data_IF_708374944456
#
_entry.id   IF_708374944456
#
_cell.length_a   1.000
_cell.length_b   1.000
_cell.length_c   1.000
_cell.angle_alpha   90.00
_cell.angle_beta   90.00
_cell.angle_gamma   90.00
#
_symmetry.space_group_name_H-M   'P 1'
#
loop_
_entity.id
_entity.type
_entity.pdbx_description
1 polymer ?
#
# COMPACT_ATOMS: atom_id res chain seq x y z
N UNK A 1 23.08 -2.29 -8.84
CA UNK A 1 21.46 -2.67 -8.92
C UNK A 1 21.09 -3.52 -7.63
N UNK A 2 21.36 -4.54 -7.44
CA UNK A 2 21.07 -5.66 -6.30
C UNK A 2 21.58 -5.00 -5.35
N UNK A 3 21.99 -4.40 -4.55
CA UNK A 3 22.09 -3.61 -3.21
C UNK A 3 20.69 -2.53 -3.35
N UNK A 4 21.10 -1.68 -4.28
CA UNK A 4 19.25 -1.36 -4.28
C UNK A 4 18.16 -1.94 -4.34
N UNK A 5 17.69 -3.20 -4.62
CA UNK A 5 16.81 -3.35 -4.62
C UNK A 5 16.72 -4.22 -2.89
N UNK A 6 17.71 -4.57 -2.51
CA UNK A 6 17.81 -4.98 -1.59
C UNK A 6 17.14 -4.26 -0.35
N UNK A 7 17.96 -2.74 -0.17
CA UNK A 7 17.60 -1.65 0.82
C UNK A 7 16.26 -1.25 -0.01
N UNK A 8 15.62 -1.70 -0.74
CA UNK A 8 14.16 -1.40 -0.64
C UNK A 8 13.29 -2.14 -0.17
N UNK A 9 13.22 -3.34 -0.37
CA UNK A 9 12.74 -4.46 0.56
C UNK A 9 12.61 -3.83 2.18
N UNK A 10 13.55 -3.81 2.60
CA UNK A 10 13.18 -3.43 4.76
C UNK A 10 12.66 -2.64 4.85
N UNK A 11 13.05 -1.09 3.85
CA UNK A 11 12.05 0.09 4.16
C UNK A 11 10.72 -0.10 3.37
N UNK A 12 10.35 -1.09 2.66
CA UNK A 12 8.84 -1.49 2.29
C UNK A 12 8.38 -1.91 3.22
N UNK A 13 8.97 -2.95 4.31
CA UNK A 13 8.09 -3.73 5.37
C UNK A 13 8.22 -3.06 6.71
N UNK A 14 9.75 -2.10 6.88
CA UNK A 14 9.41 -0.92 7.68
C UNK A 14 8.02 -0.04 7.65
N UNK A 15 8.02 0.65 6.59
CA UNK A 15 6.97 1.51 6.54
C UNK A 15 5.81 1.33 6.57
N UNK A 16 5.24 -0.18 6.15
CA UNK A 16 4.09 -0.58 6.47
C UNK A 16 3.89 -1.31 7.87
N UNK A 17 4.75 -2.02 8.68
CA UNK A 17 5.05 -2.00 9.54
C UNK A 17 4.53 -0.53 10.80
N UNK A 18 4.92 0.30 10.54
CA UNK A 18 4.91 1.83 10.99
C UNK A 18 3.50 2.39 11.32
N UNK A 19 2.96 2.29 9.28
CA UNK A 19 1.71 2.55 9.36
C UNK A 19 0.58 1.14 9.89
N UNK A 20 0.50 0.24 9.83
CA UNK A 20 -0.10 -0.95 10.41
C UNK A 20 -0.11 -0.41 12.09
N UNK A 21 1.02 -0.27 12.31
CA UNK A 21 0.94 0.18 14.42
C UNK A 21 -0.16 1.35 14.85
N UNK A 22 -0.10 2.33 13.80
CA UNK A 22 -0.69 3.50 13.87
C UNK A 22 -2.24 3.08 13.86
N UNK A 23 -3.03 2.48 12.83
CA UNK A 23 -4.11 1.76 12.49
C UNK A 23 -4.37 0.98 13.66
N UNK A 24 -3.51 -0.05 14.35
CA UNK A 24 -3.95 -0.84 15.23
C UNK A 24 -4.29 -0.75 16.62
N UNK A 25 -3.15 0.56 17.12
CA UNK A 25 -3.59 1.45 17.86
C UNK A 25 -4.17 2.52 18.14
N UNK A 26 -4.91 2.92 17.10
CA UNK A 26 -5.58 3.65 16.68
C UNK A 26 -4.90 5.21 17.24
N UNK A 27 -4.06 5.23 16.85
CA UNK A 27 -3.33 6.24 17.96
C UNK A 27 -3.55 8.13 17.98
N UNK A 28 -4.18 8.55 16.98
CA UNK A 28 -4.10 9.76 17.24
C UNK A 28 -6.01 9.76 16.94
N UNK A 29 -6.98 8.83 17.03
CA UNK A 29 -8.27 8.30 16.99
C UNK A 29 -8.23 8.51 18.87
N UNK A 30 -7.20 7.95 19.74
CA UNK A 30 -7.62 7.78 20.90
C UNK A 30 -7.11 8.84 21.66
N UNK A 31 -6.71 9.86 21.01
CA UNK A 31 -6.19 11.44 21.20
C UNK A 31 -7.35 12.33 21.13
N UNK A 32 -8.46 11.79 20.45
CA UNK A 32 -9.40 12.86 19.98
C UNK A 32 -9.63 13.20 18.66
N UNK A 33 -8.62 13.09 17.52
CA UNK A 33 -8.50 13.08 16.14
C UNK A 33 -9.51 12.24 15.39
N UNK A 34 -9.69 13.17 14.48
CA UNK A 34 -10.65 12.47 13.25
C UNK A 34 -9.87 12.26 12.04
N UNK A 35 -8.82 11.43 12.64
CA UNK A 35 -8.02 10.59 11.16
C UNK A 35 -6.96 9.83 11.51
N UNK A 36 -6.36 8.66 11.00
CA UNK A 36 -5.24 7.55 11.50
C UNK A 36 -3.85 7.82 11.21
N UNK A 37 -3.71 8.66 10.49
CA UNK A 37 -2.42 8.77 9.92
C UNK A 37 -2.01 9.97 9.73
N UNK A 38 -1.05 11.02 9.45
CA UNK A 38 -0.94 12.30 8.91
C UNK A 38 0.58 11.91 7.64
N UNK A 39 0.26 13.33 6.68
CA UNK A 39 1.16 13.36 5.34
C UNK A 39 2.92 14.18 6.18
N UNK A 40 2.86 14.52 6.99
CA UNK A 40 3.96 15.07 7.89
C UNK A 40 4.93 14.17 8.56
N UNK A 41 5.96 14.54 7.62
CA UNK A 41 7.42 13.85 8.21
C UNK A 41 7.47 14.33 9.63
N UNK A 42 6.94 15.38 10.62
CA UNK A 42 7.72 15.43 11.70
C UNK A 42 6.60 14.06 12.66
N UNK A 43 5.82 13.42 12.01
CA UNK A 43 5.27 12.90 13.13
C UNK A 43 5.06 11.41 12.22
N UNK A 44 4.58 11.37 10.74
CA UNK A 44 4.71 9.72 9.78
C UNK A 44 4.92 10.17 8.74
N UNK A 45 4.85 9.67 7.80
CA UNK A 45 5.23 9.63 6.61
C UNK A 45 5.00 10.47 5.72
N UNK A 46 5.63 11.13 4.64
CA UNK A 46 5.46 11.89 3.69
C UNK A 46 4.47 11.34 3.07
N UNK A 47 3.69 12.07 2.67
CA UNK A 47 2.89 11.77 1.75
C UNK A 47 2.61 12.72 0.65
N UNK A 48 3.17 12.27 -0.72
CA UNK A 48 2.61 13.68 -2.03
C UNK A 48 1.78 12.76 -2.83
N UNK A 49 0.57 13.59 -3.25
CA UNK A 49 -0.60 12.94 -4.30
C UNK A 49 0.16 12.97 -5.33
N UNK A 50 -0.14 12.21 -6.19
CA UNK A 50 -0.08 12.27 -7.97
C UNK A 50 1.33 12.12 -8.03
N UNK A 51 2.23 12.01 -7.38
CA UNK A 51 3.81 11.22 -7.76
C UNK A 51 3.85 10.47 -8.86
N UNK A 52 4.62 10.32 -9.46
CA UNK A 52 5.03 9.07 -10.36
C UNK A 52 5.51 8.19 -9.26
N UNK A 53 5.19 6.64 -9.68
CA UNK A 53 5.25 5.69 -8.94
C UNK A 53 6.47 4.98 -9.95
N UNK A 54 7.24 4.49 -9.80
CA UNK A 54 8.26 3.15 -10.91
C UNK A 54 7.38 1.79 -10.79
N UNK A 55 6.83 1.63 -11.86
CA UNK A 55 6.87 0.22 -12.12
C UNK A 55 7.64 -1.11 -11.29
N UNK A 56 9.11 -1.07 -11.24
CA UNK A 56 9.83 -2.00 -10.56
C UNK A 56 9.84 -1.75 -9.01
N UNK A 57 9.41 -0.79 -8.71
CA UNK A 57 8.52 -0.08 -7.44
C UNK A 57 7.39 -0.45 -6.99
N UNK A 58 6.55 -0.41 -7.74
CA UNK A 58 5.66 -0.95 -7.47
C UNK A 58 5.13 -2.55 -7.25
N UNK A 59 6.38 -3.34 -8.18
CA UNK A 59 6.04 -4.69 -7.85
C UNK A 59 6.62 -5.42 -6.54
N UNK A 60 8.03 -4.49 -6.40
CA UNK A 60 8.40 -4.84 -4.81
C UNK A 60 7.14 -4.85 -4.04
N UNK A 61 6.37 -3.63 -3.95
CA UNK A 61 6.10 -3.07 -2.94
C UNK A 61 4.71 -4.26 -2.60
N UNK A 62 4.01 -4.41 -3.86
CA UNK A 62 3.00 -5.34 -4.07
C UNK A 62 3.24 -6.67 -3.92
N UNK A 63 4.35 -7.08 -3.75
CA UNK A 63 4.82 -8.64 -3.66
C UNK A 63 5.21 -8.72 -1.74
N UNK A 64 5.89 -7.16 -1.17
CA UNK A 64 6.07 -6.94 0.36
C UNK A 64 4.61 -6.97 1.05
N UNK A 65 3.74 -6.51 0.64
CA UNK A 65 2.47 -6.07 1.18
C UNK A 65 1.77 -6.94 2.12
N UNK A 66 2.55 -8.31 2.30
CA UNK A 66 1.87 -8.89 3.11
C UNK A 66 2.69 -9.12 4.65
N UNK A 67 3.52 -8.47 4.35
CA UNK A 67 4.47 -8.25 5.68
C UNK A 67 4.10 -7.48 6.33
N UNK A 68 4.81 -7.75 7.91
CA UNK A 68 5.00 -6.82 8.59
C UNK A 68 5.54 -7.44 10.45
N UNK A 69 6.16 -6.45 10.49
CA UNK A 69 7.35 -6.60 11.68
C UNK A 69 6.30 -6.55 13.05
N UNK A 70 6.57 -8.01 14.11
CA UNK A 70 5.97 -8.00 15.47
C UNK A 70 6.82 -8.36 16.40
N UNK A 71 6.29 -8.60 17.73
CA UNK A 71 7.48 -9.37 18.36
C UNK A 71 6.50 -10.66 18.54
N UNK A 72 7.69 -11.41 19.40
CA UNK A 72 7.25 -12.99 19.72
C UNK A 72 5.27 -12.87 20.56
N UNK A 73 4.94 -13.70 20.13
CA UNK A 73 3.27 -14.01 20.65
C UNK A 73 2.50 -12.35 20.89
N UNK A 74 3.27 -11.52 20.41
CA UNK A 74 2.75 -10.34 20.16
C UNK A 74 1.84 -9.83 18.11
N UNK A 75 0.78 -9.76 18.35
CA UNK A 75 0.10 -9.34 17.02
C UNK A 75 -0.03 -8.04 16.30
N UNK A 76 0.17 -7.43 17.45
CA UNK A 76 0.56 -5.86 17.04
C UNK A 76 1.47 -5.30 16.06
N UNK A 77 1.73 -4.74 15.25
CA UNK A 77 2.83 -4.34 14.53
C UNK A 77 3.74 -3.54 15.52
N UNK A 78 5.34 -3.58 15.51
CA UNK A 78 6.33 -2.91 15.83
C UNK A 78 6.07 -1.48 15.38
N UNK A 79 6.26 -0.49 16.06
CA UNK A 79 6.12 1.10 15.65
C UNK A 79 8.20 1.33 15.05
N UNK A 80 7.83 0.78 14.05
CA UNK A 80 9.55 1.30 13.25
C UNK A 80 9.78 2.56 13.11
N UNK A 81 9.94 3.00 13.86
CA UNK A 81 10.53 4.59 13.75
C UNK A 81 11.95 4.35 13.26
N UNK A 82 12.11 5.57 11.89
CA UNK A 82 12.87 5.48 11.32
C UNK A 82 13.44 7.16 10.92
N UNK A 83 14.32 7.93 10.49
CA UNK A 83 15.23 8.82 9.96
C UNK A 83 16.30 9.03 8.68
N UNK A 84 16.91 9.88 8.01
CA UNK A 84 18.03 10.05 7.56
C UNK A 84 18.91 9.90 7.98
N UNK A 85 19.47 9.27 9.30
CA UNK A 85 20.95 9.50 9.94
C UNK A 85 21.63 10.29 9.24
N UNK A 86 21.42 11.18 8.55
CA UNK A 86 22.64 12.23 8.03
C UNK A 86 22.45 13.69 8.69
N UNK A 87 21.23 14.03 8.42
CA UNK A 87 20.85 15.30 8.22
C UNK A 87 20.05 15.68 9.99
N UNK A 88 19.65 14.87 10.07
CA UNK A 88 18.63 14.48 11.68
C UNK A 88 19.57 13.49 12.46
N UNK A 89 19.72 13.47 13.47
CA UNK A 89 20.36 12.70 14.56
C UNK A 89 19.00 11.60 15.28
N UNK A 90 19.19 10.13 15.28
CA UNK A 90 18.03 9.82 15.59
C UNK A 90 18.38 8.58 16.80
N UNK A 91 17.84 8.65 17.90
CA UNK A 91 17.93 7.94 18.94
C UNK A 91 17.47 5.88 18.11
N UNK A 92 18.30 5.39 18.72
CA UNK A 92 18.23 3.94 17.96
C UNK A 92 17.02 3.59 16.90
N UNK A 93 16.81 4.17 16.13
CA UNK A 93 15.79 4.58 14.60
C UNK A 93 16.80 4.15 13.49
N UNK A 94 15.83 3.06 12.92
CA UNK A 94 16.29 2.67 11.69
C UNK A 94 16.92 4.06 11.25
N UNK A 95 18.21 3.84 10.11
CA UNK A 95 18.64 5.08 9.76
C UNK A 95 18.89 4.74 8.20
N UNK A 96 18.15 5.42 7.07
CA UNK A 96 18.17 5.20 5.65
C UNK A 96 19.88 5.33 5.15
N UNK A 97 20.68 5.66 5.16
CA UNK A 97 22.03 5.99 4.64
C UNK A 97 22.54 4.51 6.10
N UNK A 98 22.39 4.17 6.91
CA UNK A 98 22.92 3.22 7.53
C UNK A 98 22.21 1.65 7.45
N UNK A 99 21.20 1.75 6.84
CA UNK A 99 20.87 0.74 6.44
C UNK A 99 21.39 0.59 4.74
N UNK A 100 21.47 1.11 3.97
CA UNK A 100 22.04 1.47 2.86
C UNK A 100 23.66 0.58 3.25
N UNK A 101 24.91 1.06 3.96
CA UNK A 101 25.37 0.74 4.77
C UNK A 101 26.14 -0.35 4.60
N UNK A 102 24.50 -1.00 5.94
CA UNK A 102 24.78 -2.51 6.19
C UNK A 102 24.36 -3.39 4.95
N UNK A 103 23.84 -2.90 3.77
CA UNK A 103 23.74 -3.40 2.67
C UNK A 103 24.71 -4.08 1.64
N UNK A 104 25.58 -2.60 1.58
CA UNK A 104 27.05 -2.87 1.02
C UNK A 104 27.62 -3.75 1.48
N UNK A 105 28.09 -3.89 2.80
CA UNK A 105 28.56 -4.84 3.51
C UNK A 105 27.80 -6.27 3.47
N UNK A 106 26.71 -6.74 2.54
CA UNK A 106 25.86 -7.69 2.52
C UNK A 106 25.37 -8.49 3.28
N UNK A 107 24.43 -7.49 4.29
CA UNK A 107 23.80 -7.97 4.93
C UNK A 107 22.65 -7.91 4.69
N UNK A 108 21.79 -8.87 4.71
CA UNK A 108 20.47 -8.55 4.06
C UNK A 108 19.42 -8.49 5.38
N UNK A 109 17.99 -7.71 4.04
CA UNK A 109 17.01 -7.64 4.50
C UNK A 109 16.54 -7.46 6.18
N UNK A 110 16.44 -8.92 6.33
CA UNK A 110 16.29 -9.46 7.74
C UNK A 110 16.89 -8.92 8.78
N UNK A 111 18.23 -9.34 8.13
CA UNK A 111 19.79 -8.76 9.01
C UNK A 111 19.83 -7.49 9.76
N UNK A 112 19.53 -6.55 8.55
CA UNK A 112 18.95 -4.63 8.92
C UNK A 112 18.18 -4.52 10.06
N UNK A 113 16.77 -5.04 9.15
CA UNK A 113 15.67 -5.03 10.30
C UNK A 113 15.71 -5.27 11.88
N UNK A 114 16.68 -6.52 12.26
CA UNK A 114 16.91 -7.45 13.18
C UNK A 114 17.69 -6.33 14.60
N UNK A 115 19.17 -6.04 13.23
CA UNK A 115 20.18 -5.10 13.99
C UNK A 115 19.49 -3.18 14.46
N UNK A 116 18.63 -2.90 13.96
CA UNK A 116 17.79 -1.32 14.49
C UNK A 116 16.51 -1.90 15.10
N UNK A 117 15.68 -3.16 15.05
CA UNK A 117 14.66 -3.61 15.94
C UNK A 117 14.83 -4.85 16.84
N UNK A 118 15.67 -5.48 16.90
CA UNK A 118 16.26 -6.06 18.03
C UNK A 118 15.84 -7.55 17.12
N UNK A 119 16.95 -8.77 17.53
CA UNK A 119 16.70 -9.76 17.23
C UNK A 119 15.78 -10.77 17.29
N UNK A 120 14.66 -10.50 18.36
CA UNK A 120 13.38 -11.50 18.91
C UNK A 120 12.15 -10.67 17.92
N UNK A 121 12.40 -9.74 16.93
CA UNK A 121 11.44 -9.67 15.71
C UNK A 121 11.60 -10.33 14.95
N UNK A 122 10.56 -11.01 14.44
CA UNK A 122 10.84 -11.50 13.03
C UNK A 122 9.20 -10.97 12.31
N UNK A 123 9.27 -11.65 10.89
CA UNK A 123 8.15 -11.07 9.72
C UNK A 123 7.79 -11.92 10.02
N UNK A 124 5.64 -11.12 10.40
CA UNK A 124 5.11 -12.05 9.94
C UNK A 124 4.23 -11.46 8.46
N UNK A 125 3.40 -12.65 7.72
CA UNK A 125 2.60 -12.47 6.62
C UNK A 125 1.44 -12.79 7.27
N UNK A 126 0.54 -11.68 6.74
CA UNK A 126 -1.17 -11.78 7.08
C UNK A 126 -1.51 -12.45 6.27
N UNK A 127 -2.01 -13.64 6.58
CA UNK A 127 -2.89 -14.80 6.19
C UNK A 127 -4.26 -14.50 5.44
N UNK A 128 -4.49 -13.20 5.37
CA UNK A 128 -5.87 -12.97 4.57
C UNK A 128 -5.50 -11.58 3.81
N UNK A 129 -4.66 -11.33 2.81
CA UNK A 129 -4.44 -10.20 1.62
C UNK A 129 -4.90 -10.56 0.73
N UNK A 130 -5.72 -12.02 0.09
CA UNK A 130 -6.96 -12.24 -1.33
C UNK A 130 -7.51 -10.60 -0.97
N UNK A 131 -7.42 -10.00 -2.02
CA UNK A 131 -8.00 -8.78 -2.44
C UNK A 131 -7.71 -7.48 -2.03
N UNK A 132 -6.11 -7.17 -1.37
CA UNK A 132 -5.54 -5.66 -1.36
C UNK A 132 -5.58 -5.18 -2.96
N UNK A 133 -5.89 -3.98 -3.24
CA UNK A 133 -5.62 -3.21 -4.08
C UNK A 133 -4.33 -3.17 -3.90
N UNK A 134 -3.49 -3.50 -5.44
CA UNK A 134 -2.21 -3.43 -6.16
C UNK A 134 -2.19 -1.60 -6.07
N UNK A 135 -1.05 -1.46 -6.30
CA UNK A 135 -0.83 0.36 -6.46
C UNK A 135 -1.36 0.49 -7.64
N UNK A 136 -1.10 1.89 -8.19
CA UNK A 136 -1.54 2.14 -9.80
C UNK A 136 0.25 2.32 -10.49
N UNK A 137 -0.53 1.67 -11.43
CA UNK A 137 0.78 1.27 -12.38
C UNK A 137 1.23 2.18 -13.38
N UNK A 138 1.16 3.63 -13.15
CA UNK A 138 1.97 4.73 -13.51
C UNK A 138 1.38 4.79 -14.58
N UNK A 139 0.15 4.39 -15.13
CA UNK A 139 -0.34 4.93 -16.86
C UNK A 139 -2.25 4.77 -16.48
N UNK A 140 -2.45 5.74 -17.79
CA UNK A 140 -4.03 5.50 -17.54
C UNK A 140 -4.38 3.85 -17.93
N UNK A 141 -5.66 3.65 -17.50
CA UNK A 141 -6.26 2.68 -18.01
C UNK A 141 -7.52 3.03 -18.89
N UNK A 142 -7.48 2.51 -20.04
CA UNK A 142 -8.25 2.89 -21.06
C UNK A 142 -8.88 1.53 -21.92
N UNK A 143 -9.73 1.93 -22.72
CA UNK A 143 -10.32 0.92 -23.69
C UNK A 143 -9.52 0.59 -24.57
N UNK A 144 -8.92 -0.77 -24.79
CA UNK A 144 -7.86 -1.31 -25.54
C UNK A 144 -6.69 -1.98 -24.50
N UNK A 145 -7.20 -1.42 -23.15
CA UNK A 145 -5.65 -1.83 -22.04
C UNK A 145 -6.08 -2.97 -21.96
N UNK A 146 -4.72 -3.64 -21.71
CA UNK A 146 -5.14 -5.46 -21.50
C UNK A 146 -3.84 -5.59 -20.28
N UNK A 147 -4.21 -6.55 -19.61
CA UNK A 147 -3.49 -7.15 -18.30
C UNK A 147 -4.32 -7.50 -17.12
N UNK A 148 -2.97 -7.99 -16.25
CA UNK A 148 -3.29 -7.75 -14.52
C UNK A 148 -3.88 -6.85 -14.05
N UNK A 149 -3.33 -5.82 -14.24
CA UNK A 149 -3.95 -4.22 -13.81
C UNK A 149 -5.51 -4.30 -14.17
N UNK A 150 -5.92 -4.38 -15.31
CA UNK A 150 -7.06 -4.32 -16.26
C UNK A 150 -8.07 -5.53 -15.36
N UNK A 151 -8.02 -6.82 -15.24
CA UNK A 151 -8.39 -7.95 -14.30
C UNK A 151 -9.11 -7.66 -13.03
N UNK A 152 -7.32 -6.94 -12.02
CA UNK A 152 -7.87 -6.50 -10.87
C UNK A 152 -8.93 -5.51 -11.15
N UNK A 153 -9.01 -4.40 -11.78
CA UNK A 153 -10.27 -2.99 -11.58
C UNK A 153 -11.32 -4.07 -11.71
N UNK A 154 -11.30 -4.97 -12.95
CA UNK A 154 -12.63 -5.84 -12.99
C UNK A 154 -13.33 -6.55 -11.74
N UNK A 155 -12.38 -7.09 -11.14
CA UNK A 155 -12.52 -8.13 -9.97
C UNK A 155 -13.05 -6.72 -8.93
N UNK A 156 -12.17 -5.83 -8.40
CA UNK A 156 -12.55 -4.65 -7.51
C UNK A 156 -14.01 -3.63 -8.03
N UNK A 157 -14.34 -3.14 -8.88
CA UNK A 157 -15.39 -3.13 -9.59
C UNK A 157 -16.75 -4.10 -9.30
N UNK A 158 -16.75 -5.18 -9.53
CA UNK A 158 -17.63 -6.38 -9.32
C UNK A 158 -18.15 -6.42 -7.61
N UNK A 159 -16.77 -6.24 -6.90
CA UNK A 159 -17.07 -6.33 -4.93
C UNK A 159 -18.11 -5.53 -5.08
N UNK A 160 -17.82 -3.93 -5.66
CA UNK A 160 -18.03 -3.01 -5.37
C UNK A 160 -19.68 -2.64 -5.85
N UNK A 161 -20.09 -3.75 -6.97
CA UNK A 161 -21.06 -3.64 -7.89
C UNK A 161 -22.54 -4.32 -6.53
N UNK A 162 -22.00 -5.34 -5.71
CA UNK A 162 -22.59 -6.14 -4.89
C UNK A 162 -23.04 -5.15 -3.63
N UNK A 163 -22.57 -4.20 -3.34
CA UNK A 163 -23.20 -2.75 -2.61
C UNK A 163 -23.67 -1.52 -3.59
N UNK A 164 -23.25 -1.29 -4.54
CA UNK A 164 -23.59 -0.52 -5.58
C UNK A 164 -24.36 -1.16 -7.36
N UNK A 165 -25.31 -1.56 -7.16
CA UNK A 165 -26.17 -2.38 -7.97
C UNK A 165 -26.14 -1.68 -9.33
N UNK A 166 -26.11 0.08 -9.41
CA UNK A 166 -26.25 0.69 -10.54
C UNK A 166 -25.11 0.57 -11.59
N UNK A 167 -23.80 -0.12 -10.77
CA UNK A 167 -22.43 -0.30 -11.56
C UNK A 167 -22.53 -2.16 -12.05
N UNK A 168 -22.12 -1.97 -13.62
CA UNK A 168 -22.93 -3.50 -14.19
C UNK A 168 -21.54 -4.49 -13.94
N UNK A 169 -22.39 -5.57 -13.44
CA UNK A 169 -21.29 -6.68 -13.22
C UNK A 169 -20.30 -6.61 -14.58
N UNK A 170 -19.04 -7.23 -14.38
CA UNK A 170 -18.12 -7.61 -15.62
C UNK A 170 -17.56 -8.80 -15.46
N UNK A 171 -17.05 -9.15 -16.84
CA UNK A 171 -16.19 -10.30 -16.97
C UNK A 171 -14.61 -10.14 -16.89
N UNK A 172 -14.14 -10.89 -16.10
CA UNK A 172 -13.02 -10.96 -14.88
C UNK A 172 -11.66 -11.01 -16.17
N UNK A 173 -11.47 -10.85 -17.62
CA UNK A 173 -10.83 -11.62 -18.56
C UNK A 173 -9.50 -10.59 -18.80
N UNK A 174 -9.12 -8.97 -18.29
CA UNK A 174 -8.25 -8.20 -18.09
C UNK A 174 -8.20 -7.85 -19.47
N UNK A 175 -8.98 -7.36 -20.07
CA UNK A 175 -9.57 -6.80 -21.74
C UNK A 175 -10.46 -5.48 -20.84
N UNK A 176 -9.76 -4.44 -20.91
CA UNK A 176 -10.34 -2.77 -20.85
C UNK A 176 -11.83 -3.01 -22.48
N UNK A 177 -12.56 -3.29 -22.21
CA UNK A 177 -13.67 -3.52 -23.62
C UNK A 177 -14.80 -2.45 -23.27
N UNK A 178 -15.58 -2.04 -23.76
CA UNK A 178 -16.45 -1.35 -23.61
C UNK A 178 -17.16 -1.35 -22.40
N UNK A 179 -17.82 -2.79 -22.29
CA UNK A 179 -18.55 -2.54 -20.87
C UNK A 179 -17.44 -2.47 -19.57
N UNK A 180 -16.57 -2.85 -19.42
CA UNK A 180 -15.36 -2.38 -18.46
C UNK A 180 -15.65 -0.47 -18.77
N UNK A 181 -15.53 -0.01 -19.88
CA UNK A 181 -15.98 1.11 -19.80
C UNK A 181 -16.89 2.17 -19.47
N UNK A 182 -18.27 1.24 -19.68
CA UNK A 182 -19.36 1.54 -19.00
C UNK A 182 -19.87 1.72 -17.57
N UNK A 183 -19.02 0.30 -17.34
CA UNK A 183 -18.52 0.50 -15.72
C UNK A 183 -17.77 1.80 -14.94
N UNK A 184 -16.83 1.51 -15.36
CA UNK A 184 -16.01 2.83 -15.00
C UNK A 184 -16.79 4.23 -14.77
N UNK A 185 -17.47 4.76 -15.89
CA UNK A 185 -18.23 5.61 -16.35
C UNK A 185 -19.63 6.25 -14.72
N UNK A 186 -20.14 4.95 -15.12
CA UNK A 186 -20.84 4.92 -13.89
C UNK A 186 -20.38 4.83 -12.35
N UNK A 187 -19.49 4.49 -12.27
CA UNK A 187 -18.36 4.37 -11.23
C UNK A 187 -18.36 5.49 -11.16
N UNK A 188 -17.58 6.85 -11.58
CA UNK A 188 -16.87 8.16 -11.51
C UNK A 188 -18.49 8.72 -11.37
N UNK A 189 -19.46 8.74 -11.88
CA UNK A 189 -20.35 9.29 -12.02
C UNK A 189 -20.98 9.14 -10.41
N UNK A 190 -21.30 7.86 -10.11
CA UNK A 190 -21.51 7.46 -8.45
C UNK A 190 -21.10 8.22 -7.56
N UNK A 191 -19.51 8.43 -7.56
CA UNK A 191 -18.77 8.80 -6.39
C UNK A 191 -18.13 10.21 -6.83
N UNK A 192 -18.96 10.86 -7.98
CA UNK A 192 -18.26 12.71 -7.78
C UNK A 192 -16.73 12.62 -8.91
N UNK A 193 -16.46 11.94 -9.45
CA UNK A 193 -15.43 11.96 -10.60
C UNK A 193 -15.58 12.45 -11.89
N UNK A 194 -14.55 13.20 -12.63
CA UNK A 194 -15.09 13.51 -13.49
C UNK A 194 -15.03 11.90 -14.62
N UNK A 195 -16.41 11.68 -15.03
CA UNK A 195 -16.84 10.94 -16.39
C UNK A 195 -16.34 10.91 -17.39
N UNK A 196 -15.01 10.09 -17.18
CA UNK A 196 -14.27 10.05 -18.57
C UNK A 196 -14.15 8.61 -19.15
N UNK A 197 -14.21 7.51 -18.54
CA UNK A 197 -14.57 6.33 -18.90
C UNK A 197 -12.89 6.04 -18.30
N UNK A 198 -12.31 6.50 -18.12
CA UNK A 198 -10.73 5.73 -17.67
C UNK A 198 -10.27 5.83 -16.57
N UNK A 199 -9.45 5.37 -16.23
CA UNK A 199 -8.92 4.90 -14.76
C UNK A 199 -7.72 5.48 -14.98
N UNK A 200 -7.74 6.88 -14.63
CA UNK A 200 -6.62 7.76 -14.57
C UNK A 200 -6.06 7.49 -12.41
N UNK A 201 -5.20 8.19 -12.02
CA UNK A 201 -4.63 8.01 -11.41
C UNK A 201 -5.85 8.22 -10.05
N UNK A 202 -6.69 9.21 -10.37
CA UNK A 202 -7.50 9.87 -9.19
C UNK A 202 -8.99 8.43 -8.79
N UNK A 203 -8.79 8.23 -9.94
CA UNK A 203 -10.26 7.27 -10.15
C UNK A 203 -9.70 5.47 -9.77
N UNK A 204 -8.89 5.20 -10.48
CA UNK A 204 -7.76 4.04 -9.63
C UNK A 204 -7.74 4.32 -8.29
N UNK A 205 -7.04 4.92 -7.17
CA UNK A 205 -7.33 4.88 -5.50
C UNK A 205 -9.16 5.40 -5.06
N UNK A 206 -9.79 5.84 -6.09
CA UNK A 206 -11.16 6.24 -5.43
C UNK A 206 -11.56 4.57 -5.67
N UNK A 207 -11.85 3.92 -6.96
CA UNK A 207 -11.80 2.39 -6.47
C UNK A 207 -11.34 1.58 -5.25
N UNK A 208 -10.19 1.25 -5.43
CA UNK A 208 -9.04 1.20 -4.19
C UNK A 208 -9.83 1.40 -2.94
N UNK A 209 -10.21 2.46 -2.64
CA UNK A 209 -10.86 3.01 -1.39
C UNK A 209 -12.05 2.67 -1.16
N UNK A 210 -13.08 2.64 -2.09
CA UNK A 210 -14.22 1.75 -2.39
C UNK A 210 -14.58 0.62 -1.46
N UNK A 211 -13.64 -0.38 -2.67
CA UNK A 211 -13.13 -1.48 -2.40
C UNK A 211 -12.73 -2.25 -1.01
N UNK A 212 -12.11 -1.08 -0.39
CA UNK A 212 -11.36 -2.08 0.73
C UNK A 212 -12.47 -1.47 1.76
N UNK A 213 -13.33 -0.17 1.56
CA UNK A 213 -14.90 -0.22 2.17
C UNK A 213 -16.17 -1.08 2.24
N UNK A 214 -16.05 -1.58 1.02
CA UNK A 214 -17.47 -2.45 0.87
C UNK A 214 -16.59 -4.26 1.03
N UNK A 215 -15.43 -4.12 0.98
CA UNK A 215 -14.80 -5.63 1.46
C UNK A 215 -14.41 -5.90 2.76
N UNK A 216 -14.50 -5.05 3.65
CA UNK A 216 -14.31 -4.92 5.08
C UNK A 216 -12.43 -5.51 5.57
N UNK A 217 -11.75 -5.57 4.11
CA UNK A 217 -10.44 -5.93 4.41
C UNK A 217 -9.74 -5.08 5.49
N UNK A 218 -10.12 -3.95 5.72
CA UNK A 218 -9.10 -3.31 7.18
C UNK A 218 -9.78 -3.64 8.16
N UNK A 219 -11.05 -4.03 8.46
CA UNK A 219 -11.55 -4.73 9.29
C UNK A 219 -10.83 -5.45 10.57
N UNK A 220 -10.09 -5.39 11.38
CA UNK A 220 -9.61 -6.65 12.01
C UNK A 220 -10.48 -6.70 12.93
N UNK A 221 -11.04 -8.29 12.47
CA UNK A 221 -11.96 -9.33 12.97
C UNK A 221 -11.08 -9.74 14.32
#
# INVERSE_FOLDING_TARGET
>A
EIASCLVGSEMCIRDRSFTLNRVYTEWYRNKGFDFTITSSTAFDHKWIPERNIFEPISVIVDELFADYLSRPNVRQPILTQYCDGRRVSCPNWLTQWGSKSLGEQGFSPIEILRYYYGDDMYINTAEAISGIPSSWPGYTLKQGSQGPKVRQIQEELNVIAGAYPEIPELTEDGIYGPETEAAVRKFQSIFGLPVTGEIDYKTWYKISEIYVGVSRIAELS
#
